data_IF_774969288261
#
_entry.id   IF_774969288261
#
_cell.length_a   1.000
_cell.length_b   1.000
_cell.length_c   1.000
_cell.angle_alpha   90.00
_cell.angle_beta   90.00
_cell.angle_gamma   90.00
#
_symmetry.space_group_name_H-M   'P 1'
#
loop_
_entity.id
_entity.type
_entity.pdbx_description
1 polymer ?
#
# COMPACT_ATOMS: atom_id res chain seq x y z
N UNK A 1 21.88 10.24 9.46
CA UNK A 1 21.91 9.31 10.57
C UNK A 1 21.16 9.40 11.33
N UNK A 2 20.33 8.62 11.16
CA UNK A 2 18.63 8.64 12.41
C UNK A 2 17.96 7.35 12.27
N UNK A 3 17.55 6.54 13.26
CA UNK A 3 16.08 6.08 12.98
C UNK A 3 16.80 4.64 13.08
N UNK A 4 17.29 3.69 14.18
CA UNK A 4 17.24 2.39 14.46
C UNK A 4 16.81 2.03 16.14
N UNK A 5 15.85 3.49 16.26
CA UNK A 5 15.63 2.78 17.87
C UNK A 5 14.62 1.84 17.67
N UNK A 6 14.80 1.11 18.81
CA UNK A 6 14.05 0.07 19.08
C UNK A 6 12.87 0.08 19.92
N UNK A 7 11.79 -0.89 19.29
CA UNK A 7 10.35 -0.77 20.24
C UNK A 7 10.38 0.08 21.76
N UNK A 8 11.55 -0.45 22.65
CA UNK A 8 11.09 -0.50 23.77
C UNK A 8 11.65 1.14 24.17
N UNK A 9 12.65 1.87 23.15
CA UNK A 9 13.26 3.32 23.22
C UNK A 9 12.02 4.45 22.79
N UNK A 10 11.23 4.12 21.23
CA UNK A 10 9.96 4.73 21.31
C UNK A 10 9.13 4.78 22.23
N UNK A 11 8.80 3.62 23.15
CA UNK A 11 7.45 3.21 24.17
C UNK A 11 8.54 3.81 24.91
N UNK A 12 9.89 3.88 25.61
CA UNK A 12 10.18 4.95 26.19
C UNK A 12 10.36 6.57 26.57
N UNK A 13 10.78 6.92 25.28
CA UNK A 13 10.63 8.54 25.04
C UNK A 13 8.97 8.93 24.79
N UNK A 14 8.15 7.97 24.39
CA UNK A 14 6.73 8.51 24.44
C UNK A 14 6.08 8.17 25.57
N UNK A 15 6.20 6.93 26.45
CA UNK A 15 5.74 6.68 27.38
C UNK A 15 6.31 7.23 28.99
N UNK A 16 7.45 8.22 29.23
CA UNK A 16 7.94 8.70 29.98
C UNK A 16 7.14 10.25 30.15
N UNK A 17 6.42 10.54 28.81
CA UNK A 17 6.54 12.58 28.71
C UNK A 17 4.71 11.74 27.64
N UNK A 18 3.74 11.98 28.73
CA UNK A 18 2.28 11.84 27.84
C UNK A 18 2.82 13.14 27.16
N UNK A 19 3.21 14.17 27.02
CA UNK A 19 2.84 15.32 25.41
C UNK A 19 3.58 14.76 24.49
N UNK A 20 4.55 13.66 24.38
CA UNK A 20 5.30 13.60 23.15
C UNK A 20 4.75 12.00 22.75
N UNK A 21 3.38 11.28 22.80
CA UNK A 21 2.79 11.01 22.41
C UNK A 21 1.73 11.92 21.38
N UNK A 22 1.40 13.10 22.04
CA UNK A 22 0.99 13.60 20.96
C UNK A 22 1.41 14.49 19.65
N UNK A 23 2.82 14.64 19.50
CA UNK A 23 3.41 15.31 18.78
C UNK A 23 3.91 14.16 17.59
N UNK A 24 3.90 12.46 17.97
CA UNK A 24 4.10 12.15 17.10
C UNK A 24 3.36 12.25 15.28
N UNK A 25 4.14 12.70 14.42
CA UNK A 25 3.30 12.49 13.32
C UNK A 25 3.23 11.35 12.77
N UNK A 26 2.54 11.00 11.77
CA UNK A 26 1.93 10.31 11.03
C UNK A 26 3.28 9.86 9.77
N UNK A 27 3.88 10.60 9.56
CA UNK A 27 5.07 9.93 8.66
C UNK A 27 5.80 8.84 9.34
N UNK A 28 6.17 9.82 10.94
CA UNK A 28 7.03 9.34 11.60
C UNK A 28 6.43 8.02 12.25
N UNK A 29 5.21 7.96 12.12
CA UNK A 29 4.52 6.54 12.50
C UNK A 29 4.88 5.33 11.66
N UNK A 30 4.44 5.95 10.42
CA UNK A 30 4.27 4.77 9.01
C UNK A 30 5.80 4.67 9.05
N UNK A 31 6.73 5.00 9.46
CA UNK A 31 8.77 4.67 9.25
C UNK A 31 8.74 3.32 10.42
N UNK A 32 7.96 3.96 11.56
CA UNK A 32 8.11 2.95 12.32
C UNK A 32 7.36 1.52 12.12
N UNK A 33 6.52 1.53 12.03
CA UNK A 33 5.51 0.47 11.62
C UNK A 33 5.67 -0.54 10.32
N UNK A 34 6.53 0.15 9.12
CA UNK A 34 7.21 -0.94 8.20
C UNK A 34 9.00 -1.35 8.96
N UNK A 35 9.10 -0.76 9.64
CA UNK A 35 10.30 -1.23 10.37
C UNK A 35 10.13 -2.20 11.18
N UNK A 36 9.21 -2.01 11.98
CA UNK A 36 9.03 -3.09 13.07
C UNK A 36 8.39 -3.83 12.91
N UNK A 37 6.96 -3.69 12.40
CA UNK A 37 5.74 -4.83 11.98
C UNK A 37 6.03 -5.32 10.70
N UNK A 38 5.47 -5.04 9.64
CA UNK A 38 5.84 -4.90 8.00
C UNK A 38 7.03 -5.63 7.53
N UNK A 39 8.43 -5.59 7.81
CA UNK A 39 9.39 -6.13 7.62
C UNK A 39 9.79 -7.18 7.89
N UNK A 40 9.10 -7.64 9.42
CA UNK A 40 9.12 -9.37 9.95
C UNK A 40 8.33 -9.66 9.49
N UNK A 41 6.79 -9.85 9.13
CA UNK A 41 5.92 -10.29 9.39
C UNK A 41 4.57 -10.39 7.69
N UNK A 42 5.50 -9.87 6.84
CA UNK A 42 5.11 -9.50 5.47
C UNK A 42 6.22 -10.29 4.52
N UNK A 43 5.18 -10.40 3.43
CA UNK A 43 6.21 -10.75 2.04
C UNK A 43 7.57 -9.93 1.90
N UNK A 44 8.41 -9.88 0.88
CA UNK A 44 9.50 -9.05 0.59
C UNK A 44 8.50 -7.85 -0.10
N UNK A 45 7.94 -8.73 -1.45
CA UNK A 45 6.82 -7.57 -2.24
C UNK A 45 5.86 -6.91 -1.60
N UNK A 46 5.08 -7.11 -0.10
CA UNK A 46 4.18 -6.57 0.50
C UNK A 46 4.87 -5.53 1.17
N UNK A 47 6.15 -5.77 1.55
CA UNK A 47 7.04 -4.69 2.13
C UNK A 47 7.14 -3.66 1.44
N UNK A 48 7.82 -3.61 -0.34
CA UNK A 48 8.35 -3.02 -1.40
C UNK A 48 6.54 -1.89 -1.31
N UNK A 49 5.74 -2.89 -2.07
CA UNK A 49 4.67 -2.04 -1.77
C UNK A 49 3.76 -1.12 -0.63
N UNK A 50 4.36 -1.24 -0.27
CA UNK A 50 3.62 -0.97 1.63
C UNK A 50 4.53 0.51 1.53
N UNK A 51 5.91 0.16 1.78
CA UNK A 51 6.98 1.62 1.30
C UNK A 51 7.19 2.57 0.34
N UNK A 52 6.89 1.96 -0.77
CA UNK A 52 6.42 2.69 -1.87
C UNK A 52 5.09 3.61 -1.86
N UNK A 53 4.15 3.04 -1.54
CA UNK A 53 2.90 3.52 -0.91
C UNK A 53 2.88 4.82 -0.02
N UNK A 54 3.67 4.61 1.01
CA UNK A 54 4.01 5.48 2.47
C UNK A 54 5.23 6.50 1.60
N UNK A 55 5.81 6.25 0.65
CA UNK A 55 6.99 7.18 0.58
C UNK A 55 6.44 8.01 -0.22
N UNK A 56 5.65 7.38 -1.50
CA UNK A 56 5.12 8.39 -2.52
C UNK A 56 3.79 9.16 -2.62
N UNK A 57 2.86 8.46 -1.88
CA UNK A 57 1.44 9.00 -1.99
C UNK A 57 1.22 9.54 -0.26
N UNK A 58 1.50 9.01 0.80
CA UNK A 58 1.09 9.29 1.94
C UNK A 58 1.84 10.03 3.15
N UNK A 59 2.97 10.22 2.80
CA UNK A 59 3.88 11.56 3.22
C UNK A 59 4.02 12.42 2.86
N UNK A 60 3.96 13.12 1.48
CA UNK A 60 3.59 14.50 0.59
C UNK A 60 2.22 14.56 1.64
N UNK A 61 1.60 14.45 1.58
CA UNK A 61 -0.24 15.02 2.21
C UNK A 61 -0.44 14.81 3.41
N UNK A 62 -0.25 13.92 4.04
CA UNK A 62 -0.42 13.39 5.09
C UNK A 62 0.06 13.22 6.36
N UNK A 63 1.56 13.05 5.47
CA UNK A 63 2.62 12.73 7.01
C UNK A 63 2.72 14.00 7.92
N UNK A 64 2.66 14.70 7.94
CA UNK A 64 3.02 15.94 8.58
C UNK A 64 1.56 15.94 9.56
N UNK A 65 0.55 15.54 9.49
CA UNK A 65 -0.71 15.24 10.38
C UNK A 65 0.23 14.85 11.76
N UNK A 66 -0.34 15.58 12.50
CA UNK A 66 -0.50 14.68 14.01
C UNK A 66 -1.28 13.31 14.01
N UNK A 67 -0.76 11.96 14.27
CA UNK A 67 -0.95 10.79 13.95
C UNK A 67 -2.63 10.51 15.05
N UNK A 68 -2.58 11.67 16.35
CA UNK A 68 -4.12 11.54 17.21
C UNK A 68 -4.82 12.61 16.43
N UNK A 69 -4.72 12.87 15.21
CA UNK A 69 -5.46 14.74 14.75
C UNK A 69 -5.81 14.08 13.77
N UNK A 70 -5.45 13.01 13.17
CA UNK A 70 -5.74 12.41 11.89
C UNK A 70 -7.11 12.33 11.90
N UNK A 71 -8.22 12.88 10.89
CA UNK A 71 -9.48 12.87 10.75
C UNK A 71 -9.76 11.80 9.80
N UNK A 72 -11.03 11.26 9.54
CA UNK A 72 -11.48 10.11 8.33
C UNK A 72 -12.35 11.06 7.40
N UNK A 73 -12.23 12.58 7.42
CA UNK A 73 -12.65 13.61 5.99
C UNK A 73 -11.02 13.70 5.75
N UNK A 74 -9.65 13.99 6.43
CA UNK A 74 -8.38 14.16 5.82
C UNK A 74 -8.43 12.48 4.74
N UNK A 75 -8.32 11.83 5.48
CA UNK A 75 -8.12 10.34 4.26
C UNK A 75 -9.65 10.32 3.71
N UNK A 76 -10.64 10.98 3.40
CA UNK A 76 -11.82 11.23 2.56
C UNK A 76 -11.23 11.70 1.54
N UNK A 77 -10.69 12.76 1.91
CA UNK A 77 -10.25 14.08 0.91
C UNK A 77 -8.79 13.35 0.24
N UNK A 78 -8.02 12.93 0.99
CA UNK A 78 -6.81 12.20 0.33
C UNK A 78 -7.49 10.72 -0.92
N UNK A 79 -8.54 9.86 -0.30
CA UNK A 79 -8.59 8.98 -1.79
C UNK A 79 -9.56 9.75 -2.71
N UNK A 80 -10.39 10.74 -2.70
CA UNK A 80 -11.20 11.60 -3.27
C UNK A 80 -9.64 11.97 -4.55
N UNK A 81 -8.70 12.86 -4.16
CA UNK A 81 -7.44 13.37 -4.48
C UNK A 81 -6.90 12.26 -5.61
N UNK A 82 -6.79 11.52 -4.85
CA UNK A 82 -5.87 10.08 -5.73
C UNK A 82 -6.55 9.11 -7.04
N UNK A 83 -8.17 9.47 -6.63
CA UNK A 83 -8.70 8.68 -7.85
C UNK A 83 -8.70 9.69 -9.35
N UNK A 84 -8.43 10.77 -9.05
CA UNK A 84 -7.85 11.65 -9.89
C UNK A 84 -6.68 11.18 -10.95
N UNK A 85 -5.14 10.43 -10.29
CA UNK A 85 -4.28 9.82 -10.92
C UNK A 85 -4.45 8.28 -11.00
N UNK A 86 -5.26 8.09 -9.85
CA UNK A 86 -4.87 6.34 -9.81
C UNK A 86 -6.26 5.44 -10.13
N UNK A 87 -5.83 4.29 -10.25
CA UNK A 87 -7.65 3.26 -10.23
C UNK A 87 -7.79 3.11 -8.73
N UNK A 88 -9.19 2.80 -8.96
CA UNK A 88 -10.06 2.74 -8.07
C UNK A 88 -9.11 1.53 -6.78
N UNK A 89 -8.99 0.66 -7.61
CA UNK A 89 -7.75 -0.45 -6.67
C UNK A 89 -6.57 -0.11 -6.62
N UNK A 90 -6.22 0.35 -6.71
CA UNK A 90 -4.65 1.18 -5.80
C UNK A 90 -5.09 2.09 -5.41
N UNK A 91 -5.91 2.91 -5.15
CA UNK A 91 -6.81 3.39 -3.99
C UNK A 91 -7.35 2.87 -3.02
N UNK A 92 -7.92 1.34 -3.28
CA UNK A 92 -8.20 0.33 -1.97
C UNK A 92 -6.78 -0.22 -1.59
N UNK A 93 -5.60 -0.12 -2.06
CA UNK A 93 -4.73 -0.80 -1.21
C UNK A 93 -4.25 0.20 -0.64
N UNK A 94 -3.97 1.57 -0.99
CA UNK A 94 -3.95 2.70 -0.18
C UNK A 94 -4.93 2.56 1.40
N UNK A 95 -6.08 2.49 1.25
CA UNK A 95 -7.08 2.04 2.49
C UNK A 95 -6.45 0.66 3.38
N UNK A 96 -6.38 0.07 2.78
CA UNK A 96 -6.25 -1.10 3.23
C UNK A 96 -4.79 -1.27 3.99
N UNK A 97 -3.72 -0.73 3.37
CA UNK A 97 -2.67 -0.06 4.30
C UNK A 97 -2.71 0.65 5.38
N UNK A 98 -3.45 1.87 5.37
CA UNK A 98 -3.70 2.73 6.51
C UNK A 98 -4.82 1.92 7.52
N UNK A 99 -5.72 1.03 6.96
CA UNK A 99 -6.41 0.60 8.39
C UNK A 99 -5.50 -0.73 9.08
N UNK A 100 -4.54 -0.78 8.03
CA UNK A 100 -3.65 -1.79 9.08
C UNK A 100 -2.77 -1.62 9.90
N UNK A 101 -2.04 -0.26 9.46
CA UNK A 101 -1.18 0.63 10.07
C UNK A 101 -2.42 1.74 11.63
N UNK A 102 -3.44 1.33 11.05
CA UNK A 102 -4.02 2.19 12.13
C UNK A 102 -4.60 1.17 13.55
N UNK A 103 -4.90 0.13 12.98
CA UNK A 103 -5.51 -0.99 14.04
C UNK A 103 -4.15 -1.46 14.60
N UNK A 104 -3.07 -1.61 14.07
CA UNK A 104 -1.71 -1.64 14.82
C UNK A 104 -1.60 -0.67 15.95
N UNK A 105 -1.93 0.48 15.58
CA UNK A 105 -1.53 2.18 16.13
C UNK A 105 -2.43 1.96 17.26
N UNK A 106 -3.52 1.35 17.05
CA UNK A 106 -4.54 1.35 18.62
C UNK A 106 -4.06 -0.03 18.96
N UNK A 107 -3.87 -1.01 18.34
CA UNK A 107 -3.08 -2.36 19.71
C UNK A 107 -1.56 -1.49 20.55
N UNK A 108 -1.51 -0.84 19.60
CA UNK A 108 -0.05 0.08 20.54
C UNK A 108 -0.66 0.94 21.13
N UNK A 109 -1.42 1.24 21.62
CA UNK A 109 -1.88 2.51 22.07
C UNK A 109 -1.17 4.12 21.94
N UNK A 110 -1.01 3.86 20.75
CA UNK A 110 -0.64 5.58 20.06
C UNK A 110 -2.09 6.17 19.54
N UNK A 111 -2.89 5.60 19.03
CA UNK A 111 -4.56 6.56 19.01
C UNK A 111 -5.57 5.31 20.11
N UNK A 112 -6.85 6.42 20.22
CA UNK A 112 -7.89 5.90 21.11
C UNK A 112 -8.71 4.60 19.80
N UNK A 113 -8.65 4.98 18.63
CA UNK A 113 -9.07 4.34 17.97
C UNK A 113 -9.25 4.92 16.02
N UNK A 114 -9.02 3.34 15.35
CA UNK A 114 -9.05 3.62 13.82
C UNK A 114 -10.27 4.78 13.01
N UNK A 115 -9.29 5.87 12.67
CA UNK A 115 -10.42 6.48 11.86
C UNK A 115 -10.83 6.08 10.78
N UNK A 116 -9.82 5.27 9.98
CA UNK A 116 -10.91 4.40 8.57
C UNK A 116 -11.86 3.69 8.35
N UNK A 117 -11.91 3.26 9.89
CA UNK A 117 -13.28 2.64 9.86
C UNK A 117 -14.63 3.12 9.42
N UNK A 118 -14.04 4.60 9.73
CA UNK A 118 -15.11 5.61 9.52
C UNK A 118 -15.71 6.02 8.18
N UNK A 119 -14.37 5.97 6.91
CA UNK A 119 -14.33 6.26 5.50
C UNK A 119 -14.74 4.96 4.77
N UNK A 120 -15.24 5.43 3.59
CA UNK A 120 -16.03 4.28 2.56
C UNK A 120 -14.82 4.39 1.49
N UNK A 121 -13.48 3.15 1.32
CA UNK A 121 -13.05 3.07 0.09
C UNK A 121 -13.53 3.12 -1.10
N UNK A 122 -13.45 3.61 -2.26
CA UNK A 122 -13.83 3.64 -3.72
C UNK A 122 -14.02 2.27 -4.01
N UNK A 123 -14.94 1.71 -4.92
CA UNK A 123 -15.06 0.76 -5.21
C UNK A 123 -14.40 0.57 -6.46
N UNK A 124 -13.97 -0.56 -6.98
CA UNK A 124 -13.11 -0.87 -8.17
C UNK A 124 -13.74 -1.13 -9.14
N UNK A 125 -13.26 -0.76 -9.94
CA UNK A 125 -14.27 -1.49 -11.39
C UNK A 125 -13.69 -3.03 -11.60
N UNK A 126 -14.61 -3.76 -11.70
CA UNK A 126 -14.27 -4.68 -12.13
C UNK A 126 -13.41 -4.89 -13.36
N UNK A 127 -12.14 -5.07 -12.85
CA UNK A 127 -11.09 -5.71 -14.00
C UNK A 127 -11.89 -6.44 -15.17
N UNK A 128 -11.68 -6.37 -16.40
CA UNK A 128 -12.38 -7.36 -17.58
C UNK A 128 -10.71 -7.62 -18.10
N UNK A 129 -10.38 -9.27 -18.33
CA UNK A 129 -9.13 -9.26 -18.80
C UNK A 129 -10.05 -9.23 -20.22
N UNK A 130 -8.98 -8.57 -21.11
CA UNK A 130 -9.50 -8.73 -23.06
C UNK A 130 -8.61 -9.89 -23.24
N UNK A 131 -9.36 -11.36 -23.64
CA UNK A 131 -8.67 -12.70 -23.90
C UNK A 131 -8.27 -12.09 -25.57
N UNK A 132 -7.05 -12.21 -25.94
CA UNK A 132 -6.81 -12.52 -27.43
C UNK A 132 -7.97 -13.29 -28.40
N UNK A 133 -8.82 -13.01 -29.29
CA UNK A 133 -9.35 -13.64 -30.36
C UNK A 133 -8.31 -14.53 -31.03
N UNK A 134 -8.79 -15.51 -31.88
CA UNK A 134 -8.16 -16.68 -32.49
C UNK A 134 -7.30 -15.58 -34.15
N UNK A 135 -7.95 -14.96 -34.38
CA UNK A 135 -7.13 -13.95 -35.18
C UNK A 135 -5.73 -13.39 -34.36
N UNK A 136 -6.13 -12.38 -33.68
CA UNK A 136 -4.96 -12.09 -32.78
C UNK A 136 -3.94 -13.02 -32.22
N UNK A 137 -4.34 -14.56 -31.76
CA UNK A 137 -3.00 -15.18 -31.51
C UNK A 137 -2.72 -15.09 -32.04
N UNK A 138 -2.96 -15.87 -33.46
CA UNK A 138 -2.21 -16.32 -35.23
C UNK A 138 -1.32 -15.17 -35.31
N UNK A 139 -1.87 -13.70 -35.46
CA UNK A 139 -0.82 -12.22 -35.66
C UNK A 139 0.17 -12.52 -34.95
N UNK A 140 -0.22 -12.92 -33.12
CA UNK A 140 0.81 -13.33 -32.24
C UNK A 140 1.85 -14.18 -32.73
N UNK A 141 1.66 -15.68 -32.97
CA UNK A 141 2.15 -16.70 -33.52
C UNK A 141 3.11 -16.25 -34.75
N UNK A 142 2.40 -15.34 -35.50
CA UNK A 142 3.57 -15.36 -37.25
C UNK A 142 4.36 -14.18 -36.72
N UNK A 143 3.81 -13.16 -35.76
CA UNK A 143 5.19 -12.25 -35.84
C UNK A 143 6.68 -12.74 -34.60
N UNK A 144 6.13 -13.75 -33.85
CA UNK A 144 7.11 -14.72 -32.89
C UNK A 144 7.97 -15.42 -33.77
N UNK A 145 7.28 -16.03 -35.04
CA UNK A 145 8.16 -17.27 -35.25
C UNK A 145 9.33 -16.41 -36.11
N UNK A 146 9.71 -15.43 -35.95
CA UNK A 146 11.46 -15.24 -36.48
C UNK A 146 12.14 -14.84 -35.34
N UNK A 147 11.41 -14.39 -34.09
CA UNK A 147 12.23 -15.27 -33.03
C UNK A 147 12.64 -16.68 -32.26
N UNK A 148 13.90 -16.78 -32.11
CA UNK A 148 13.40 -18.36 -31.47
C UNK A 148 13.81 -18.77 -30.01
N UNK A 149 13.25 -16.69 -29.88
CA UNK A 149 13.58 -17.19 -28.03
C UNK A 149 11.58 -17.00 -27.64
N UNK A 150 11.08 -16.70 -28.60
CA UNK A 150 9.85 -15.85 -28.19
C UNK A 150 9.01 -17.06 -28.70
N UNK A 151 9.09 -17.81 -29.75
CA UNK A 151 8.52 -18.74 -30.50
C UNK A 151 7.79 -19.72 -29.29
N UNK A 152 8.92 -20.34 -28.76
CA UNK A 152 8.30 -21.59 -27.95
C UNK A 152 8.01 -21.08 -27.07
N UNK A 153 8.13 -20.18 -26.53
CA UNK A 153 7.23 -19.55 -24.98
C UNK A 153 5.78 -19.17 -25.17
N UNK A 154 5.63 -18.66 -26.46
CA UNK A 154 3.97 -18.46 -27.02
C UNK A 154 3.12 -19.32 -27.44
N UNK A 155 3.69 -20.07 -28.00
CA UNK A 155 3.51 -21.43 -28.57
C UNK A 155 3.31 -22.04 -27.57
N UNK A 156 3.92 -22.29 -26.70
CA UNK A 156 3.22 -23.35 -25.40
C UNK A 156 2.41 -22.85 -24.23
N UNK A 157 2.47 -21.14 -23.98
CA UNK A 157 1.49 -20.62 -23.63
C UNK A 157 -0.04 -20.90 -24.23
N UNK A 158 0.03 -20.34 -25.22
CA UNK A 158 -1.37 -20.74 -26.18
C UNK A 158 -1.67 -22.04 -26.50
N UNK A 159 -1.42 -23.08 -26.53
CA UNK A 159 -1.81 -24.28 -26.49
C UNK A 159 -2.13 -24.55 -25.15
N UNK A 160 -1.16 -24.74 -23.79
CA UNK A 160 -1.62 -25.05 -22.36
C UNK A 160 -2.38 -24.33 -21.97
N UNK A 161 -2.15 -22.73 -22.11
CA UNK A 161 -3.12 -22.25 -21.14
C UNK A 161 -3.08 -22.26 -19.89
N UNK A 162 -3.03 -20.96 -18.94
CA UNK A 162 -3.06 -20.84 -17.21
C UNK A 162 -3.82 -22.29 -16.72
N UNK A 163 -3.57 -22.53 -16.46
CA UNK A 163 -4.13 -23.89 -15.17
C UNK A 163 -4.97 -23.08 -14.36
#
# INVERSE_FOLDING_TARGET
MALDLPIAELQKEVGNNDDSKEDLSLSDYLDYWLKSYVKSNTSPNTYRGYEQIIRVHLKPILGHIKLQELTSLQLQNYYVDKLEDLSAQTVKHHHRLLSQALNDAVDWEFVNKNVTMKTKPPKPQKFRPTFYTKEELEQLFEAAKSSTIYYPIIYTAGHTGPV
#
